data_IF_270828433388
#
_entry.id   IF_270828433388
#
_cell.length_a   1.000
_cell.length_b   1.000
_cell.length_c   1.000
_cell.angle_alpha   90.00
_cell.angle_beta   90.00
_cell.angle_gamma   90.00
#
_symmetry.space_group_name_H-M   'P 1'
#
loop_
_entity.id
_entity.type
_entity.pdbx_description
1 polymer ?
#
# COMPACT_ATOMS: atom_id res chain seq x y z
N UNK A 1 -39.00 -6.27 59.29
CA UNK A 1 -38.08 -5.85 59.13
C UNK A 1 -38.13 -6.09 57.13
N UNK A 2 -37.90 -5.02 56.45
CA UNK A 2 -38.20 -5.35 55.53
C UNK A 2 -36.61 -5.25 54.60
N UNK A 3 -36.09 -5.97 53.98
CA UNK A 3 -34.89 -5.41 53.07
C UNK A 3 -35.28 -5.37 51.85
N UNK A 4 -35.00 -4.19 51.38
CA UNK A 4 -34.69 -3.76 49.98
C UNK A 4 -33.44 -3.82 49.84
N UNK A 5 -34.10 -4.85 48.50
CA UNK A 5 -32.73 -5.42 47.80
C UNK A 5 -32.40 -4.51 46.53
N UNK A 6 -31.36 -3.72 46.49
CA UNK A 6 -31.18 -2.48 45.14
C UNK A 6 -30.53 -3.74 44.57
N UNK A 7 -30.92 -3.52 43.36
CA UNK A 7 -29.98 -3.89 41.76
C UNK A 7 -29.97 -2.72 41.13
N UNK A 8 -28.24 -2.63 41.34
CA UNK A 8 -27.79 -1.63 40.51
C UNK A 8 -27.78 -2.25 39.03
N UNK A 9 -28.73 -1.66 38.38
CA UNK A 9 -28.48 -2.07 36.40
C UNK A 9 -27.51 -1.33 36.25
N UNK A 10 -26.40 -2.18 35.83
CA UNK A 10 -24.91 -2.52 35.16
C UNK A 10 -25.31 -1.77 33.73
N UNK A 11 -25.44 -0.81 33.22
CA UNK A 11 -25.58 -0.32 31.92
C UNK A 11 -24.29 -1.04 31.10
N UNK A 12 -24.35 -1.60 30.16
CA UNK A 12 -23.28 -2.30 29.58
C UNK A 12 -22.89 -0.95 28.38
N UNK A 13 -22.85 -0.14 28.43
CA UNK A 13 -22.07 0.68 27.76
C UNK A 13 -21.85 0.02 25.80
N UNK A 14 -22.53 -0.61 24.70
CA UNK A 14 -21.99 -0.85 23.61
C UNK A 14 -21.11 0.06 23.28
N UNK A 15 -19.71 -0.80 22.98
CA UNK A 15 -18.94 0.25 22.00
C UNK A 15 -19.10 0.61 20.72
N UNK A 16 -19.38 1.98 20.19
CA UNK A 16 -19.50 2.11 19.09
C UNK A 16 -18.34 2.42 18.08
N UNK A 17 -18.47 2.26 16.92
CA UNK A 17 -17.05 1.76 16.18
C UNK A 17 -17.59 3.19 15.30
N UNK A 18 -16.30 4.22 15.32
CA UNK A 18 -16.86 5.57 14.10
C UNK A 18 -15.71 4.30 13.36
N UNK A 19 -16.25 4.85 12.02
CA UNK A 19 -15.00 4.70 10.69
C UNK A 19 -15.50 5.74 9.53
N UNK A 20 -14.47 5.83 8.85
CA UNK A 20 -14.59 6.76 7.71
C UNK A 20 -13.49 6.01 6.68
N UNK A 21 -13.28 6.57 5.35
CA UNK A 21 -12.31 6.68 4.41
C UNK A 21 -11.75 7.78 4.63
N UNK A 22 -10.34 7.52 3.92
CA UNK A 22 -9.73 8.40 3.81
C UNK A 22 -8.82 8.30 1.99
N UNK A 23 -10.02 9.12 1.12
CA UNK A 23 -9.77 8.38 -0.21
C UNK A 23 -9.18 10.02 -0.96
N UNK A 24 -9.49 11.01 -0.13
CA UNK A 24 -9.21 12.16 -0.83
C UNK A 24 -8.08 12.73 -0.55
N UNK A 25 -7.52 13.83 -0.97
CA UNK A 25 -6.36 14.76 -1.09
C UNK A 25 -5.15 13.83 -0.77
N UNK A 26 -4.97 12.43 -1.74
CA UNK A 26 -4.07 11.99 -2.31
C UNK A 26 -2.49 12.47 -3.34
N UNK A 27 -1.84 12.31 -2.59
CA UNK A 27 -0.55 12.75 -3.66
C UNK A 27 0.50 11.93 -3.99
N UNK A 28 1.45 11.73 -5.02
CA UNK A 28 2.56 10.40 -5.48
C UNK A 28 3.65 11.32 -5.59
N UNK A 29 4.45 10.57 -5.67
CA UNK A 29 6.15 11.45 -6.21
C UNK A 29 7.19 10.14 -6.07
N UNK A 30 7.65 9.60 -7.15
CA UNK A 30 8.96 8.86 -7.62
C UNK A 30 9.91 9.35 -6.24
N UNK A 31 10.59 8.06 -5.81
CA UNK A 31 11.13 8.03 -4.48
C UNK A 31 12.44 9.56 -4.43
N UNK A 32 13.14 8.96 -5.44
CA UNK A 32 14.37 10.33 -5.76
C UNK A 32 13.75 11.75 -6.67
N UNK A 33 12.26 11.80 -6.51
CA UNK A 33 12.07 13.08 -7.27
C UNK A 33 11.46 13.85 -6.17
N UNK A 34 11.47 15.47 -6.07
CA UNK A 34 10.58 16.59 -5.15
C UNK A 34 9.54 16.90 -5.87
N UNK A 35 9.13 16.36 -6.94
CA UNK A 35 7.84 16.80 -7.87
C UNK A 35 7.05 15.69 -7.41
N UNK A 36 5.65 16.64 -6.86
CA UNK A 36 4.89 15.82 -6.25
C UNK A 36 3.27 15.58 -8.06
N UNK A 37 2.97 15.00 -7.37
CA UNK A 37 1.56 14.17 -8.36
C UNK A 37 0.49 14.07 -7.93
N UNK A 38 -0.85 14.75 -8.07
CA UNK A 38 -1.93 13.95 -7.82
C UNK A 38 -2.12 12.21 -7.85
N UNK A 39 -2.67 11.83 -6.82
CA UNK A 39 -2.80 10.14 -6.64
C UNK A 39 -4.43 10.11 -6.42
N UNK A 40 -4.59 8.80 -7.31
CA UNK A 40 -6.02 8.15 -6.57
C UNK A 40 -5.98 6.76 -5.37
N UNK A 41 -6.72 7.20 -4.78
CA UNK A 41 -6.69 5.90 -3.32
C UNK A 41 -8.89 5.78 -3.48
N UNK A 42 -8.40 3.99 -3.85
CA UNK A 42 -7.84 3.00 -4.06
C UNK A 42 -7.01 3.47 -5.97
N UNK A 43 -5.86 2.68 -5.76
CA UNK A 43 -5.36 3.13 -7.23
C UNK A 43 -4.01 2.14 -7.35
N UNK A 44 -3.31 2.65 -8.31
CA UNK A 44 -1.38 1.92 -8.40
C UNK A 44 -0.73 2.86 -8.94
N UNK A 45 0.16 3.20 -8.97
CA UNK A 45 1.47 3.79 -9.58
C UNK A 45 1.47 4.10 -10.97
N UNK A 46 1.12 2.78 -11.73
CA UNK A 46 0.95 3.08 -13.44
C UNK A 46 -0.77 3.48 -13.55
N UNK A 47 -1.64 3.65 -12.93
CA UNK A 47 -2.55 4.35 -12.94
C UNK A 47 -2.72 5.86 -13.28
N UNK A 48 -1.73 6.24 -12.04
CA UNK A 48 -1.50 7.43 -11.45
C UNK A 48 -0.57 8.08 -12.58
N UNK A 49 1.00 7.67 -12.93
CA UNK A 49 1.57 7.95 -13.66
C UNK A 49 0.48 7.86 -15.54
N UNK A 50 0.14 7.16 -15.71
CA UNK A 50 -0.96 7.30 -16.89
C UNK A 50 -1.83 8.85 -16.47
N UNK A 51 -2.14 9.35 -15.72
CA UNK A 51 -3.53 10.04 -15.55
C UNK A 51 -2.38 11.54 -15.29
N UNK A 52 -1.28 11.39 -15.10
CA UNK A 52 -0.26 12.93 -15.20
C UNK A 52 0.57 12.27 -16.75
N UNK A 53 -0.05 11.84 -17.27
CA UNK A 53 0.79 11.91 -18.90
C UNK A 53 2.26 11.75 -18.53
N UNK A 54 2.95 10.81 -17.16
CA UNK A 54 3.93 10.46 -17.46
C UNK A 54 4.74 9.71 -18.31
N UNK A 55 4.01 8.51 -18.01
CA UNK A 55 3.53 7.23 -19.31
C UNK A 55 2.47 6.86 -20.13
N UNK A 56 2.67 6.86 -21.34
CA UNK A 56 1.71 6.45 -22.25
C UNK A 56 0.79 4.95 -21.71
N UNK A 57 -0.22 4.79 -22.86
CA UNK A 57 -1.02 3.66 -22.46
C UNK A 57 -0.24 2.02 -22.00
N UNK A 58 0.24 1.56 -21.61
CA UNK A 58 1.29 0.21 -21.28
C UNK A 58 0.30 -0.20 -22.49
N UNK A 59 -0.97 -0.62 -22.48
CA UNK A 59 -1.47 -1.84 -23.57
C UNK A 59 -1.17 -1.03 -24.66
N UNK A 60 -1.34 0.06 -25.33
CA UNK A 60 -0.97 0.61 -26.71
C UNK A 60 0.59 -0.24 -27.61
N UNK A 61 0.21 -0.61 -28.33
CA UNK A 61 1.47 -1.59 -28.98
C UNK A 61 2.75 -1.89 -28.27
N UNK A 62 4.02 -1.32 -28.36
CA UNK A 62 5.52 -1.61 -27.53
C UNK A 62 4.69 -0.67 -25.85
N UNK A 63 4.40 -0.24 -25.45
CA UNK A 63 4.72 0.78 -24.43
C UNK A 63 5.00 0.23 -23.57
N UNK A 64 4.49 -1.02 -23.33
CA UNK A 64 5.17 -2.38 -22.21
C UNK A 64 6.33 -2.11 -21.80
N UNK A 65 6.83 -2.09 -22.76
CA UNK A 65 8.51 -2.28 -22.93
C UNK A 65 9.12 -0.59 -22.72
N UNK A 66 8.38 0.40 -22.55
CA UNK A 66 8.94 1.75 -22.38
C UNK A 66 8.66 2.11 -20.86
N UNK A 67 7.95 1.49 -20.02
CA UNK A 67 7.34 1.82 -18.64
C UNK A 67 8.11 0.58 -17.41
N UNK A 68 8.59 -0.10 -18.33
CA UNK A 68 9.61 -1.55 -17.52
C UNK A 68 10.55 -0.96 -16.20
N UNK A 69 11.00 0.37 -16.00
CA UNK A 69 11.43 1.29 -14.99
C UNK A 69 10.74 1.62 -13.63
N UNK A 70 9.43 1.36 -13.96
CA UNK A 70 8.43 2.12 -12.88
C UNK A 70 8.52 1.27 -11.97
N UNK A 71 8.91 -0.20 -12.32
CA UNK A 71 8.83 -1.29 -10.81
C UNK A 71 9.97 -1.75 -10.32
N UNK A 72 11.20 -0.57 -10.92
CA UNK A 72 12.79 -0.49 -10.21
C UNK A 72 12.93 0.60 -9.60
N UNK A 73 11.93 1.76 -9.30
CA UNK A 73 11.63 2.54 -8.51
C UNK A 73 11.03 2.85 -7.51
N UNK A 74 11.46 3.95 -6.28
CA UNK A 74 10.32 3.57 -4.79
C UNK A 74 9.45 4.73 -5.44
N UNK A 75 8.48 4.27 -4.77
CA UNK A 75 7.56 5.48 -4.58
C UNK A 75 6.82 5.89 -3.03
N UNK A 76 6.67 6.88 -3.19
CA UNK A 76 5.96 7.88 -1.72
C UNK A 76 4.33 8.74 -2.38
N UNK A 77 3.33 7.84 -1.36
CA UNK A 77 2.13 8.38 -1.25
C UNK A 77 2.12 8.85 0.01
N UNK A 78 1.36 10.06 -0.35
CA UNK A 78 1.17 10.57 0.96
C UNK A 78 -0.67 11.83 0.94
N UNK A 79 -1.27 11.81 2.24
CA UNK A 79 -2.61 12.44 1.85
C UNK A 79 -2.19 13.04 3.60
N UNK A 80 -3.07 14.30 3.75
CA UNK A 80 -3.41 15.31 4.89
C UNK A 80 -4.86 14.82 5.34
N UNK A 81 -5.34 14.76 7.07
CA UNK A 81 -6.54 14.82 7.51
C UNK A 81 -6.29 15.25 8.56
N UNK A 82 -7.77 15.88 9.12
CA UNK A 82 -7.86 15.93 10.34
C UNK A 82 -9.51 14.85 11.35
N UNK A 83 -8.20 14.61 11.94
CA UNK A 83 -9.41 13.42 13.33
C UNK A 83 -10.38 14.51 13.48
N UNK A 84 -11.60 13.59 13.92
CA UNK A 84 -12.47 14.27 14.69
C UNK A 84 -12.31 14.28 16.42
N UNK A 85 -13.24 14.84 16.78
CA UNK A 85 -13.12 14.94 18.85
C UNK A 85 -13.20 13.64 18.82
N UNK A 86 -14.65 12.84 17.96
CA UNK A 86 -14.53 11.33 18.08
C UNK A 86 -13.31 10.28 18.18
N UNK A 87 -12.73 11.10 17.01
CA UNK A 87 -11.78 9.65 16.69
C UNK A 87 -10.48 9.87 17.64
N UNK A 88 -10.53 11.01 18.27
CA UNK A 88 -8.85 11.12 19.19
C UNK A 88 -9.58 11.04 20.66
N UNK A 89 -10.53 11.09 21.01
CA UNK A 89 -11.15 10.28 22.48
C UNK A 89 -11.22 8.80 22.22
N UNK A 90 -11.35 8.05 21.30
CA UNK A 90 -11.74 6.41 20.99
C UNK A 90 -10.64 5.90 22.06
N UNK A 91 -10.84 4.71 22.54
CA UNK A 91 -10.37 4.13 22.94
C UNK A 91 -8.80 2.90 22.12
N UNK A 92 -9.70 2.87 21.33
CA UNK A 92 -8.63 2.00 20.14
C UNK A 92 -8.34 3.04 18.38
N UNK A 93 -7.54 3.40 18.26
CA UNK A 93 -7.16 4.28 17.22
C UNK A 93 -6.63 3.32 15.96
N UNK A 94 -6.70 2.96 14.73
CA UNK A 94 -6.20 2.22 14.08
C UNK A 94 -6.47 2.93 12.60
N UNK A 95 -5.77 2.94 12.07
CA UNK A 95 -5.74 2.98 10.54
C UNK A 95 -5.28 1.94 9.72
N UNK A 96 -6.60 1.36 8.58
CA UNK A 96 -6.58 -0.05 8.08
C UNK A 96 -6.51 0.60 6.47
N UNK A 97 -5.80 -0.38 6.33
CA UNK A 97 -4.90 -0.42 4.68
C UNK A 97 -6.10 -2.21 4.04
N UNK A 98 -7.25 -2.06 3.54
CA UNK A 98 -7.54 -2.86 3.03
C UNK A 98 -6.71 -4.01 2.09
N UNK A 99 -5.46 -3.41 1.32
CA UNK A 99 -4.63 -4.16 0.46
C UNK A 99 -3.66 -2.92 0.28
N UNK A 100 -2.37 -3.07 0.24
CA UNK A 100 -0.70 -2.40 -0.12
C UNK A 100 -0.14 -3.57 -0.84
N UNK A 101 -0.02 -2.95 -1.69
CA UNK A 101 1.13 -3.74 -2.89
C UNK A 101 1.63 -2.74 -2.98
N UNK A 102 2.97 -3.81 -2.48
CA UNK A 102 3.44 -5.17 -1.89
C UNK A 102 4.55 -4.24 -0.93
N UNK A 103 5.33 -4.18 -1.03
CA UNK A 103 6.43 -3.69 0.44
C UNK A 103 6.12 -2.23 0.45
N UNK A 104 5.33 -1.69 1.75
CA UNK A 104 5.00 -0.41 1.98
C UNK A 104 5.66 -0.62 3.32
N UNK A 105 6.03 0.56 3.91
CA UNK A 105 6.80 1.28 5.22
C UNK A 105 5.25 2.75 5.20
N UNK A 106 4.76 2.36 6.28
CA UNK A 106 3.44 3.24 6.30
C UNK A 106 3.74 4.38 7.53
N UNK A 107 3.92 5.23 7.29
CA UNK A 107 4.24 6.75 8.41
C UNK A 107 3.18 7.46 8.27
N UNK A 108 2.86 7.55 9.93
CA UNK A 108 1.67 8.89 10.41
C UNK A 108 2.92 9.74 11.69
N UNK A 109 2.67 11.21 11.15
CA UNK A 109 3.45 12.46 11.53
C UNK A 109 4.74 11.67 11.37
N UNK A 110 5.06 11.02 10.53
CA UNK A 110 7.07 11.22 10.29
C UNK A 110 7.33 9.58 11.25
N UNK A 111 6.62 9.37 11.90
CA UNK A 111 6.68 7.99 12.70
C UNK A 111 6.08 6.99 12.27
N UNK A 112 6.90 6.06 12.28
CA UNK A 112 6.61 4.70 11.16
C UNK A 112 5.44 3.86 12.30
N UNK A 113 4.68 3.40 11.35
CA UNK A 113 3.18 2.95 12.19
C UNK A 113 2.64 1.02 11.75
N UNK A 114 3.26 1.14 10.82
CA UNK A 114 3.23 -0.06 9.81
C UNK A 114 4.75 -0.55 9.04
N UNK A 115 4.48 -1.82 8.85
CA UNK A 115 5.46 -2.28 7.63
C UNK A 115 4.61 -3.70 6.82
N UNK A 116 4.55 -3.20 5.59
CA UNK A 116 3.73 -4.41 5.01
C UNK A 116 4.40 -4.94 3.63
N UNK A 117 4.34 -6.38 3.19
CA UNK A 117 4.79 -7.71 2.64
C UNK A 117 3.89 -8.35 1.68
N UNK A 118 2.63 -8.17 1.69
CA UNK A 118 1.81 -8.97 1.56
C UNK A 118 0.21 -8.25 0.86
N UNK A 119 0.00 -8.01 -0.60
CA UNK A 119 -0.88 -7.02 -0.80
C UNK A 119 -1.94 -8.44 -0.55
N UNK A 120 -2.56 -9.42 -0.44
CA UNK A 120 -3.67 -10.48 0.41
C UNK A 120 -4.26 -10.34 1.13
N UNK A 121 -3.58 -8.97 2.20
CA UNK A 121 -4.31 -9.36 3.78
C UNK A 121 -4.39 -7.34 3.95
N UNK A 122 -5.00 -7.27 4.45
CA UNK A 122 -5.58 -6.35 5.48
C UNK A 122 -4.19 -5.76 6.22
N UNK A 123 -3.56 -4.35 6.85
CA UNK A 123 -2.68 -4.13 7.04
C UNK A 123 -3.54 -3.19 8.27
N UNK A 124 -3.55 -3.29 9.84
CA UNK A 124 -4.27 -2.64 10.86
C UNK A 124 -2.65 -1.72 11.73
N UNK A 125 -2.97 -0.63 11.52
CA UNK A 125 -1.76 -0.05 12.24
C UNK A 125 -2.27 0.87 13.37
N UNK A 126 -1.64 0.91 14.16
CA UNK A 126 -2.14 1.44 15.50
C UNK A 126 -2.11 2.68 15.61
N UNK A 127 -2.96 3.28 15.65
CA UNK A 127 -1.92 4.93 15.63
C UNK A 127 -2.53 5.62 17.10
N UNK A 128 -2.98 4.99 17.81
CA UNK A 128 -2.85 5.59 19.83
C UNK A 128 -1.88 6.06 20.14
N UNK A 129 -1.72 7.11 20.42
CA UNK A 129 -0.87 8.45 21.00
C UNK A 129 0.28 9.06 19.72
N UNK A 130 -0.20 8.79 18.52
CA UNK A 130 0.38 9.39 17.23
C UNK A 130 -0.22 10.11 16.70
N UNK A 131 -1.63 9.76 16.30
CA UNK A 131 -2.84 10.75 16.20
C UNK A 131 -2.64 12.16 16.69
N UNK A 132 -2.70 13.20 16.52
CA UNK A 132 -3.14 14.49 16.97
C UNK A 132 -4.18 15.33 17.07
N UNK A 133 -4.47 16.25 17.43
CA UNK A 133 -5.21 17.60 17.28
C UNK A 133 -5.36 18.40 15.72
N UNK A 134 -5.67 18.63 14.97
CA UNK A 134 -5.81 19.21 13.84
C UNK A 134 -4.83 18.49 12.46
N UNK A 135 -3.81 19.13 11.84
CA UNK A 135 -3.63 17.96 10.33
C UNK A 135 -2.78 17.01 10.88
N UNK A 136 -3.05 16.02 10.42
CA UNK A 136 -2.04 14.82 10.41
C UNK A 136 -1.53 14.60 8.83
N UNK A 137 -0.39 14.25 8.66
CA UNK A 137 0.56 13.48 7.59
C UNK A 137 0.47 12.20 7.40
N UNK A 138 -0.34 11.20 6.81
CA UNK A 138 -0.52 9.92 6.55
C UNK A 138 1.04 9.66 5.36
N UNK A 139 1.74 8.96 5.34
CA UNK A 139 2.78 8.65 4.39
C UNK A 139 2.65 7.25 4.04
N UNK A 140 3.00 6.69 3.08
CA UNK A 140 3.35 5.15 2.39
C UNK A 140 3.87 5.23 1.31
N UNK A 141 5.50 4.76 1.90
CA UNK A 141 6.34 4.81 1.09
C UNK A 141 6.87 3.13 0.11
N UNK A 142 6.57 3.05 -1.01
CA UNK A 142 6.77 2.02 -1.55
C UNK A 142 8.20 1.42 -2.18
N UNK A 143 8.40 0.24 -1.68
CA UNK A 143 9.94 0.12 -2.43
C UNK A 143 9.58 -1.13 -3.12
N UNK A 144 10.65 -0.67 -4.06
CA UNK A 144 10.62 -1.70 -5.34
C UNK A 144 10.80 -3.40 -5.14
N UNK A 145 9.78 -3.81 -5.69
CA UNK A 145 9.67 -5.29 -5.62
C UNK A 145 10.72 -5.89 -6.44
N UNK A 146 11.51 -5.36 -7.25
CA UNK A 146 12.05 -5.89 -8.06
C UNK A 146 13.78 -5.69 -7.38
N UNK A 147 14.13 -4.34 -6.86
CA UNK A 147 15.23 -4.49 -6.30
C UNK A 147 15.64 -5.16 -5.00
N UNK A 148 14.18 -5.41 -4.22
CA UNK A 148 14.38 -6.41 -3.19
C UNK A 148 14.16 -7.55 -2.89
N UNK A 149 14.32 -7.97 -4.37
CA UNK A 149 14.07 -9.75 -4.24
C UNK A 149 15.01 -10.36 -5.39
N UNK A 150 15.77 -9.62 -6.00
CA UNK A 150 16.67 -9.53 -6.80
C UNK A 150 17.85 -10.49 -5.47
N UNK A 151 18.33 -9.81 -4.40
CA UNK A 151 18.92 -10.13 -3.41
C UNK A 151 18.69 -11.94 -3.11
N UNK A 152 17.59 -12.01 -2.46
CA UNK A 152 16.60 -13.33 -2.57
C UNK A 152 17.11 -14.30 -3.43
N UNK A 153 16.64 -13.99 -4.67
CA UNK A 153 16.43 -14.52 -5.67
C UNK A 153 18.34 -15.05 -6.21
N UNK A 154 19.28 -14.33 -6.18
CA UNK A 154 20.91 -14.28 -5.93
C UNK A 154 21.39 -15.36 -4.98
N UNK A 155 20.24 -15.63 -3.82
CA UNK A 155 20.98 -15.94 -2.28
C UNK A 155 20.26 -17.28 -2.60
N UNK A 156 19.65 -17.87 -3.69
CA UNK A 156 19.46 -19.29 -3.85
C UNK A 156 20.53 -20.47 -4.72
N UNK A 157 20.67 -21.15 -3.82
CA UNK A 157 21.72 -22.19 -4.59
C UNK A 157 20.64 -22.68 -5.54
N UNK A 158 19.50 -22.86 -5.76
CA UNK A 158 18.92 -23.37 -7.15
C UNK A 158 18.21 -22.44 -7.78
N UNK A 159 17.67 -22.73 -8.92
CA UNK A 159 16.39 -21.67 -9.40
C UNK A 159 15.40 -22.42 -9.55
N UNK A 160 14.39 -22.04 -8.77
CA UNK A 160 12.78 -21.63 -8.63
C UNK A 160 12.78 -22.14 -10.11
N UNK A 161 11.83 -23.45 -10.30
CA UNK A 161 10.85 -23.61 -11.52
C UNK A 161 9.50 -22.31 -11.74
N UNK A 162 9.77 -21.11 -11.97
CA UNK A 162 8.21 -20.38 -11.95
C UNK A 162 7.67 -20.46 -13.23
N UNK A 163 5.99 -20.12 -12.54
CA UNK A 163 5.29 -20.23 -13.92
C UNK A 163 5.78 -19.12 -14.97
N UNK A 164 5.13 -18.34 -15.85
CA UNK A 164 5.68 -17.20 -16.66
C UNK A 164 5.74 -16.35 -15.80
N UNK A 165 7.32 -15.22 -15.92
CA UNK A 165 7.86 -14.29 -15.29
C UNK A 165 8.25 -13.47 -16.70
N UNK A 166 7.98 -13.03 -17.54
CA UNK A 166 8.66 -12.15 -18.36
C UNK A 166 9.41 -10.92 -17.70
N UNK A 167 10.39 -11.54 -16.97
CA UNK A 167 11.84 -11.23 -16.59
C UNK A 167 12.73 -10.52 -17.57
N UNK A 168 13.03 -11.12 -18.63
CA UNK A 168 13.65 -10.86 -20.03
C UNK A 168 13.19 -9.18 -20.08
N UNK A 169 11.69 -8.68 -20.61
CA UNK A 169 11.05 -7.39 -20.60
C UNK A 169 11.20 -6.73 -19.71
N UNK A 170 11.39 -7.19 -18.48
CA UNK A 170 11.75 -6.10 -17.38
C UNK A 170 13.10 -6.12 -17.39
N UNK A 171 14.08 -6.70 -18.13
CA UNK A 171 15.36 -5.79 -17.95
C UNK A 171 16.26 -6.39 -17.23
N UNK A 172 15.72 -7.49 -16.59
CA UNK A 172 16.17 -8.26 -15.73
C UNK A 172 16.80 -9.82 -15.76
N UNK A 173 16.77 -10.11 -17.23
CA UNK A 173 17.23 -11.69 -17.66
C UNK A 173 16.81 -12.18 -17.26
N UNK A 174 17.42 -13.74 -16.88
CA UNK A 174 16.86 -14.72 -16.17
C UNK A 174 16.10 -14.62 -14.96
N UNK A 175 16.41 -13.62 -14.02
CA UNK A 175 16.18 -13.71 -12.80
C UNK A 175 14.39 -13.41 -12.62
N UNK A 176 13.94 -15.13 -12.41
CA UNK A 176 12.82 -14.69 -12.36
C UNK A 176 12.44 -14.73 -10.46
N UNK A 177 12.08 -13.38 -10.61
CA UNK A 177 11.85 -13.29 -8.47
C UNK A 177 10.38 -13.12 -8.18
N UNK A 178 9.37 -13.34 -9.44
CA UNK A 178 7.81 -13.70 -8.84
C UNK A 178 7.80 -14.63 -7.62
N UNK A 179 8.23 -15.80 -7.43
CA UNK A 179 7.84 -16.16 -6.30
C UNK A 179 8.67 -15.83 -4.84
N UNK A 180 9.01 -14.43 -4.77
CA UNK A 180 9.81 -13.72 -3.63
C UNK A 180 8.73 -12.51 -2.93
N UNK A 181 7.81 -12.72 -4.34
CA UNK A 181 7.14 -11.22 -3.90
C UNK A 181 5.39 -11.96 -3.49
N UNK A 182 4.84 -11.59 -2.39
CA UNK A 182 3.68 -12.00 -2.05
C UNK A 182 2.62 -10.74 -2.97
N UNK A 183 2.39 -10.50 -3.93
CA UNK A 183 1.95 -10.22 -4.75
C UNK A 183 0.84 -10.60 -5.93
N UNK A 184 0.38 -10.19 -7.00
CA UNK A 184 -0.93 -11.59 -8.31
C UNK A 184 0.57 -11.40 -9.04
N UNK A 185 0.80 -12.71 -9.13
CA UNK A 185 1.88 -13.80 -10.21
C UNK A 185 1.55 -12.94 -11.21
N UNK A 186 0.49 -12.53 -12.00
CA UNK A 186 -0.02 -12.25 -13.36
C UNK A 186 1.26 -10.93 -13.92
N UNK A 187 1.42 -9.78 -12.48
CA UNK A 187 1.67 -9.02 -12.78
C UNK A 187 3.25 -9.23 -13.21
N UNK A 188 3.87 -9.81 -13.04
CA UNK A 188 5.30 -10.11 -13.58
C UNK A 188 5.06 -10.58 -14.84
N UNK A 189 4.43 -10.58 -15.72
CA UNK A 189 3.21 -11.19 -17.54
C UNK A 189 3.21 -12.35 -17.32
N UNK A 190 2.49 -12.57 -18.58
CA UNK A 190 1.60 -14.08 -18.51
C UNK A 190 1.47 -14.17 -20.22
N UNK A 191 1.28 -15.70 -20.51
CA UNK A 191 1.11 -15.51 -22.20
C UNK A 191 -0.07 -14.99 -22.79
N UNK A 192 -0.66 -14.68 -22.47
CA UNK A 192 -2.08 -13.27 -22.61
C UNK A 192 -1.97 -12.00 -22.42
N UNK A 193 -0.91 -11.42 -21.03
CA UNK A 193 -0.80 -10.37 -20.25
C UNK A 193 0.55 -9.95 -20.09
N UNK A 194 0.70 -8.47 -20.14
CA UNK A 194 1.84 -7.42 -20.03
C UNK A 194 2.11 -7.65 -18.89
N UNK A 195 3.75 -7.76 -18.74
CA UNK A 195 4.28 -7.15 -17.82
C UNK A 195 4.23 -5.96 -16.71
N UNK A 196 3.12 -5.52 -16.36
CA UNK A 196 3.43 -4.59 -15.45
C UNK A 196 3.57 -4.90 -13.78
N UNK A 197 4.50 -5.55 -13.21
CA UNK A 197 4.35 -5.07 -11.67
C UNK A 197 4.21 -3.77 -11.65
N UNK A 198 2.74 -3.63 -10.57
CA UNK A 198 2.55 -2.36 -9.76
C UNK A 198 2.76 -2.46 -8.18
N UNK A 199 2.79 -1.34 -7.93
CA UNK A 199 2.15 -1.00 -6.45
C UNK A 199 1.57 -0.03 -5.88
N UNK A 200 0.79 0.08 -5.19
CA UNK A 200 0.10 1.10 -4.61
C UNK A 200 -1.20 0.78 -3.48
N UNK A 201 -1.71 1.72 -3.20
CA UNK A 201 -2.91 1.55 -1.69
C UNK A 201 -3.95 1.38 -2.78
N UNK A 202 -4.00 -0.20 -3.45
CA UNK A 202 -5.21 -0.89 -4.45
C UNK A 202 -6.46 -1.44 -3.98
N UNK A 203 -6.57 -0.90 -2.83
CA UNK A 203 -8.09 -0.87 -1.69
C UNK A 203 -8.16 0.00 -0.82
N UNK A 204 -9.41 0.24 -0.08
CA UNK A 204 -9.67 1.48 0.53
C UNK A 204 -9.24 1.46 2.06
N UNK A 205 -9.03 2.65 2.18
CA UNK A 205 -7.83 3.13 3.45
C UNK A 205 -9.28 3.60 4.14
#
# INVERSE_FOLDING_TARGET
MAFLALFALAASAAASVCQRTLHDGWRFRQGSSEIWHPARVPGNTHLDLMRERIIDDPFFRLNERAVQWVDKEDWMYETRFTPTVSELSATNQVIVFKGLDTYADVYLNHQRICEADNMHREWRCNVKGILKEGENLLEVYFKSPIRRNIPKFDALPYRHNTGPDHSQIGGIFDKTISPFARTAGFEYGWDWGPRLVTFGIWRPV
#
